data_IF_163912233982
#
_entry.id   IF_163912233982
#
_cell.length_a   1.000
_cell.length_b   1.000
_cell.length_c   1.000
_cell.angle_alpha   90.00
_cell.angle_beta   90.00
_cell.angle_gamma   90.00
#
_symmetry.space_group_name_H-M   'P 1'
#
loop_
_entity.id
_entity.type
_entity.pdbx_description
1 polymer ?
#
# COMPACT_ATOMS: atom_id res chain seq x y z
N UNK A 1 -24.81 13.74 60.83
CA UNK A 1 -24.43 13.82 59.89
C UNK A 1 -23.05 13.16 59.93
N UNK A 2 -22.98 12.20 58.65
CA UNK A 2 -22.07 11.14 58.84
C UNK A 2 -21.70 11.00 56.83
N UNK A 3 -20.20 11.41 57.16
CA UNK A 3 -20.21 11.84 56.07
C UNK A 3 -19.04 9.96 55.78
N UNK A 4 -19.85 9.91 54.13
CA UNK A 4 -19.07 8.82 53.54
C UNK A 4 -18.60 8.87 52.04
N UNK A 5 -17.53 8.97 52.02
CA UNK A 5 -16.87 9.24 50.85
C UNK A 5 -16.08 7.54 50.79
N UNK A 6 -16.69 7.13 49.33
CA UNK A 6 -15.71 5.59 48.86
C UNK A 6 -15.89 5.45 47.10
N UNK A 7 -14.14 6.76 46.97
CA UNK A 7 -13.83 6.14 45.47
C UNK A 7 -14.81 5.99 44.00
N UNK A 8 -13.82 7.21 43.25
CA UNK A 8 -13.77 6.90 42.26
C UNK A 8 -12.90 6.06 41.76
N UNK A 9 -13.68 4.70 41.03
CA UNK A 9 -12.77 4.21 39.95
C UNK A 9 -12.12 4.69 38.97
N UNK A 10 -11.02 4.37 39.31
CA UNK A 10 -10.03 5.05 37.43
C UNK A 10 -10.33 4.55 36.74
N UNK A 11 -11.53 4.32 35.65
CA UNK A 11 -11.11 3.72 34.26
C UNK A 11 -9.96 3.83 33.32
N UNK A 12 -8.87 3.07 33.78
CA UNK A 12 -7.65 3.34 32.99
C UNK A 12 -8.11 2.98 31.13
N UNK A 13 -8.02 4.72 30.72
CA UNK A 13 -8.06 4.70 29.33
C UNK A 13 -7.08 3.56 28.85
N UNK A 14 -7.26 2.66 28.16
CA UNK A 14 -6.15 1.75 26.93
C UNK A 14 -5.99 2.79 25.93
N UNK A 15 -4.55 3.57 26.18
CA UNK A 15 -4.47 4.28 25.37
C UNK A 15 -4.02 2.83 23.87
N UNK A 16 -4.90 2.61 23.15
CA UNK A 16 -5.34 2.26 21.85
C UNK A 16 -3.82 3.11 21.18
N UNK A 17 -2.59 2.90 21.19
CA UNK A 17 -1.65 3.27 19.92
C UNK A 17 -2.04 2.70 18.71
N UNK A 18 -2.61 3.43 17.92
CA UNK A 18 -3.20 3.30 16.58
C UNK A 18 -2.13 3.82 16.15
N UNK A 19 -1.25 2.28 15.87
CA UNK A 19 -0.27 2.62 14.31
C UNK A 19 -0.70 3.41 12.89
N UNK A 20 -0.32 4.64 12.91
CA UNK A 20 -0.63 5.31 11.94
C UNK A 20 -0.85 4.71 10.45
N UNK A 21 -1.81 4.21 9.68
CA UNK A 21 -1.31 3.99 8.42
C UNK A 21 -0.87 4.37 7.61
N UNK A 22 0.17 4.03 6.81
CA UNK A 22 1.00 4.85 5.86
C UNK A 22 0.15 4.76 5.07
N UNK A 23 0.15 5.73 3.84
CA UNK A 23 -0.73 6.16 2.31
C UNK A 23 0.04 6.17 1.48
N UNK A 24 0.61 5.65 0.40
CA UNK A 24 1.66 5.70 -0.10
C UNK A 24 0.42 6.05 -2.00
N UNK A 25 1.26 7.31 -2.80
CA UNK A 25 0.55 7.58 -3.46
C UNK A 25 1.37 6.95 -4.58
N UNK A 26 0.50 6.09 -5.73
CA UNK A 26 0.92 5.58 -6.91
C UNK A 26 -0.10 6.17 -8.13
N UNK A 27 1.28 6.79 -9.00
CA UNK A 27 1.31 7.66 -10.28
C UNK A 27 1.39 6.35 -11.13
N UNK A 28 0.44 5.95 -12.19
CA UNK A 28 0.60 4.75 -12.45
C UNK A 28 1.21 5.07 -14.28
N UNK A 29 1.97 6.03 -14.39
CA UNK A 29 2.90 6.76 -15.08
C UNK A 29 4.56 6.81 -14.77
N UNK A 30 4.41 7.33 -13.73
CA UNK A 30 5.74 7.37 -13.45
C UNK A 30 6.62 6.46 -12.45
N UNK A 31 5.21 5.37 -11.67
CA UNK A 31 5.96 4.33 -11.18
C UNK A 31 5.18 3.25 -11.71
N UNK A 32 5.25 3.44 -13.43
CA UNK A 32 5.56 1.88 -13.80
C UNK A 32 6.69 1.53 -14.43
N UNK A 33 6.82 0.44 -14.98
CA UNK A 33 8.02 -0.45 -15.35
C UNK A 33 7.46 -1.13 -16.69
N UNK A 34 8.05 -1.18 -17.78
CA UNK A 34 7.47 -1.55 -18.57
C UNK A 34 8.25 -3.08 -19.38
N UNK A 35 7.66 -3.76 -19.62
CA UNK A 35 8.20 -4.97 -20.04
C UNK A 35 9.44 -5.05 -20.92
N UNK A 36 10.45 -6.05 -20.61
CA UNK A 36 11.74 -5.86 -20.89
C UNK A 36 12.45 -6.02 -22.61
N UNK A 37 11.40 -5.51 -23.23
CA UNK A 37 11.65 -5.66 -24.79
C UNK A 37 11.74 -4.14 -25.23
N UNK A 38 11.70 -3.47 -24.29
CA UNK A 38 12.13 -1.78 -24.63
C UNK A 38 13.11 -1.10 -23.30
N UNK A 39 13.87 -0.45 -24.59
CA UNK A 39 15.11 0.09 -24.05
C UNK A 39 15.05 1.25 -23.07
N UNK A 40 14.00 1.41 -22.79
CA UNK A 40 13.56 2.60 -21.95
C UNK A 40 12.39 2.34 -20.71
N UNK A 41 13.00 2.26 -20.04
CA UNK A 41 12.38 1.92 -18.48
C UNK A 41 12.61 3.39 -17.66
N UNK A 42 10.53 3.79 -18.44
CA UNK A 42 10.34 5.65 -18.14
C UNK A 42 9.61 5.66 -16.60
N UNK A 43 9.72 4.63 -16.43
CA UNK A 43 8.83 5.16 -14.73
C UNK A 43 10.24 4.98 -13.48
N UNK A 44 9.97 5.11 -12.14
CA UNK A 44 10.74 4.96 -10.74
C UNK A 44 9.32 4.49 -9.88
N UNK A 45 9.83 2.99 -9.46
CA UNK A 45 9.17 2.45 -8.29
C UNK A 45 9.32 3.52 -7.16
N UNK A 46 8.06 3.25 -6.42
CA UNK A 46 8.11 3.03 -5.28
C UNK A 46 8.61 2.77 -4.36
N UNK A 47 9.73 3.13 -3.58
CA UNK A 47 10.23 2.15 -2.41
C UNK A 47 10.43 2.62 -1.04
N UNK A 48 10.12 1.47 -0.12
CA UNK A 48 9.82 2.06 1.17
C UNK A 48 10.31 0.90 2.23
N UNK A 49 10.44 0.93 3.59
CA UNK A 49 10.77 0.07 4.45
C UNK A 49 9.58 -0.06 5.39
N UNK A 50 9.29 -1.19 5.82
CA UNK A 50 8.45 -1.18 7.34
C UNK A 50 9.33 -1.89 7.90
N UNK A 51 9.09 -1.60 9.22
CA UNK A 51 9.54 -2.58 10.52
C UNK A 51 9.09 -3.80 10.58
N UNK A 52 9.55 -4.84 11.02
CA UNK A 52 9.56 -6.28 11.24
C UNK A 52 7.63 -6.55 11.74
N UNK A 53 6.55 -7.44 11.00
CA UNK A 53 5.60 -7.13 11.40
C UNK A 53 4.49 -8.01 10.60
N UNK A 54 3.58 -7.81 10.01
CA UNK A 54 2.32 -8.68 9.68
C UNK A 54 1.79 -6.79 9.22
N UNK A 55 1.64 -6.97 7.67
CA UNK A 55 0.82 -5.54 7.34
C UNK A 55 -0.02 -6.03 6.22
N UNK A 56 -1.03 -5.03 6.03
CA UNK A 56 -2.19 -5.37 5.04
C UNK A 56 -2.18 -4.20 4.42
N UNK A 57 -2.25 -4.81 2.73
CA UNK A 57 -1.98 -3.52 1.53
C UNK A 57 -3.36 -3.56 0.75
N UNK A 58 -3.95 -2.66 0.51
CA UNK A 58 -4.94 -2.32 -0.21
C UNK A 58 -4.42 -0.99 -1.30
N UNK A 59 -5.31 -1.46 -2.24
CA UNK A 59 -5.52 -0.45 -3.09
C UNK A 59 -6.89 0.42 -2.94
N UNK A 60 -6.57 1.81 -2.81
CA UNK A 60 -7.58 2.48 -2.54
C UNK A 60 -7.76 3.89 -3.15
N UNK A 61 -8.85 4.34 -3.25
CA UNK A 61 -9.07 5.72 -3.95
C UNK A 61 -8.42 5.64 -5.88
N UNK A 62 -8.26 4.34 -6.27
CA UNK A 62 -8.08 4.06 -7.58
C UNK A 62 -8.57 4.74 -8.65
N UNK A 63 -8.34 5.40 -9.41
CA UNK A 63 -8.85 5.88 -10.91
C UNK A 63 -7.32 5.84 -11.59
N UNK A 64 -6.75 4.54 -11.84
CA UNK A 64 -5.53 4.35 -12.76
C UNK A 64 -6.49 3.85 -13.97
N UNK A 65 -5.57 4.01 -14.81
CA UNK A 65 -6.21 3.79 -16.40
C UNK A 65 -5.09 3.68 -17.60
N UNK A 66 -4.77 2.86 -18.41
CA UNK A 66 -3.91 2.91 -19.55
C UNK A 66 -4.02 3.41 -20.53
N UNK A 67 -5.04 4.50 -20.79
CA UNK A 67 -5.65 5.16 -21.81
C UNK A 67 -6.11 6.66 -21.47
N UNK A 68 -5.47 7.39 -20.68
CA UNK A 68 -5.04 9.51 -20.64
C UNK A 68 -6.83 9.92 -19.93
N UNK A 69 -7.50 8.73 -20.15
CA UNK A 69 -9.16 9.41 -19.28
C UNK A 69 -10.17 8.51 -20.17
N UNK A 70 -10.06 7.13 -20.56
CA UNK A 70 -11.42 6.25 -20.67
C UNK A 70 -11.58 5.17 -19.97
N UNK A 71 -12.59 5.01 -19.14
CA UNK A 71 -12.61 3.72 -18.58
C UNK A 71 -12.40 2.29 -19.02
N UNK A 72 -12.24 2.30 -19.85
CA UNK A 72 -11.76 0.99 -20.95
C UNK A 72 -10.77 0.42 -20.70
N UNK A 73 -9.56 0.97 -20.03
CA UNK A 73 -8.46 -0.05 -19.54
C UNK A 73 -8.50 0.44 -18.04
N UNK A 74 -8.78 -0.29 -17.12
CA UNK A 74 -8.52 0.18 -15.46
C UNK A 74 -7.12 -0.78 -15.65
N UNK A 75 -6.37 0.40 -14.81
CA UNK A 75 -5.22 -0.37 -13.73
C UNK A 75 -5.87 -0.51 -12.51
N UNK A 76 -5.64 -1.60 -12.33
CA UNK A 76 -6.60 -2.32 -10.81
C UNK A 76 -5.98 -2.69 -9.84
N UNK A 77 -4.62 -2.70 -10.24
CA UNK A 77 -3.42 -3.42 -9.61
C UNK A 77 -1.96 -2.95 -9.26
N UNK A 78 -1.34 -3.02 -7.95
CA UNK A 78 -0.36 -2.31 -7.86
C UNK A 78 0.78 -4.24 -7.77
N UNK A 79 1.75 -4.35 -8.38
CA UNK A 79 2.49 -5.05 -7.85
C UNK A 79 3.66 -4.77 -6.83
N UNK A 80 3.49 -5.08 -6.02
CA UNK A 80 4.09 -4.98 -4.37
C UNK A 80 5.33 -6.43 -4.69
N UNK A 81 6.44 -6.29 -4.56
CA UNK A 81 7.96 -6.74 -4.59
C UNK A 81 8.25 -6.51 -3.13
N UNK A 82 8.58 -7.68 -2.01
CA UNK A 82 9.65 -7.28 -1.21
C UNK A 82 8.74 -7.89 -0.33
N UNK A 83 9.36 -7.92 1.48
CA UNK A 83 8.99 -8.54 2.13
C UNK A 83 9.14 -9.89 2.32
N UNK A 84 8.66 -10.85 3.04
CA UNK A 84 8.95 -12.59 3.20
C UNK A 84 7.20 -13.24 2.75
N UNK A 85 8.21 -14.54 2.70
CA UNK A 85 7.08 -15.66 1.70
C UNK A 85 6.57 -15.23 0.13
N UNK A 86 5.33 -14.79 0.35
CA UNK A 86 4.48 -14.56 -0.60
C UNK A 86 4.62 -13.33 -1.29
N UNK A 87 5.17 -11.90 -1.04
CA UNK A 87 5.79 -10.78 -1.40
C UNK A 87 7.16 -10.85 -2.20
N UNK A 88 7.84 -11.81 -1.44
CA UNK A 88 9.15 -11.80 -1.51
C UNK A 88 9.60 -11.97 -3.07
N UNK A 89 8.52 -12.14 -4.28
CA UNK A 89 8.97 -12.39 -5.15
C UNK A 89 7.99 -11.65 -6.08
N UNK A 90 7.25 -10.96 -5.63
CA UNK A 90 6.03 -10.09 -6.44
C UNK A 90 4.43 -10.64 -5.67
N UNK A 91 3.67 -9.96 -5.23
CA UNK A 91 2.57 -10.11 -5.45
C UNK A 91 1.78 -8.94 -5.75
N UNK A 92 0.01 -8.86 -6.57
CA UNK A 92 -0.98 -8.37 -6.65
C UNK A 92 -1.29 -7.34 -5.42
N UNK A 93 -0.96 -6.37 -5.66
CA UNK A 93 -2.31 -5.41 -4.46
C UNK A 93 -3.25 -4.80 -4.93
N UNK A 94 -4.70 -5.36 -5.05
CA UNK A 94 -5.49 -4.78 -5.68
C UNK A 94 -7.02 -3.75 -4.47
N UNK A 95 -8.16 -3.65 -4.76
CA UNK A 95 -8.96 -3.02 -3.67
C UNK A 95 -9.27 -4.29 -2.57
N UNK A 96 -8.75 -5.24 -3.18
CA UNK A 96 -9.26 -7.06 -2.21
C UNK A 96 -7.77 -6.60 -1.76
N UNK A 97 -7.96 -6.74 0.10
CA UNK A 97 -6.80 -6.67 1.03
C UNK A 97 -5.56 -7.43 0.74
N UNK A 98 -4.66 -7.52 1.03
CA UNK A 98 -2.98 -8.76 0.60
C UNK A 98 -2.63 -8.34 2.18
N UNK A 99 -1.99 -9.50 2.80
CA UNK A 99 -1.27 -9.81 3.84
C UNK A 99 -0.29 -9.99 3.58
N UNK A 100 0.62 -9.55 4.13
CA UNK A 100 2.04 -9.74 4.09
C UNK A 100 2.98 -9.58 5.48
N UNK A 101 4.03 -10.59 5.82
CA UNK A 101 4.74 -10.74 6.65
C UNK A 101 5.90 -9.84 5.96
N UNK A 102 6.60 -9.10 7.14
CA UNK A 102 8.43 -8.13 6.71
C UNK A 102 8.98 -8.68 7.69
N UNK A 103 10.39 -8.99 7.33
CA UNK A 103 11.12 -9.16 8.29
C UNK A 103 12.74 -8.22 7.48
N UNK A 104 11.86 -7.11 7.76
CA UNK A 104 12.76 -5.35 7.28
C UNK A 104 13.36 -5.54 5.91
N UNK A 105 13.14 -6.52 4.46
CA UNK A 105 13.50 -6.02 3.53
C UNK A 105 12.78 -5.22 2.83
N UNK A 106 13.52 -4.39 1.94
CA UNK A 106 12.76 -2.72 1.10
C UNK A 106 11.45 -3.79 0.50
N UNK A 107 10.77 -2.79 0.42
CA UNK A 107 9.77 -2.74 -0.92
C UNK A 107 9.54 -2.40 -1.73
N UNK A 108 9.41 -3.02 -3.03
CA UNK A 108 9.47 -2.32 -4.41
C UNK A 108 7.58 -2.07 -5.03
N UNK A 109 7.10 -1.15 -4.90
CA UNK A 109 5.76 -0.95 -5.70
C UNK A 109 5.71 -0.27 -7.11
N UNK A 110 4.69 -1.01 -7.65
CA UNK A 110 5.23 -0.81 -9.58
C UNK A 110 4.06 -0.78 -9.85
N UNK A 111 3.67 -0.31 -11.58
CA UNK A 111 2.78 -0.56 -11.80
C UNK A 111 3.84 -1.54 -13.18
N UNK A 112 2.66 -2.65 -13.70
CA UNK A 112 2.85 -3.60 -14.84
C UNK A 112 2.26 -2.78 -15.99
N UNK A 113 2.66 -2.05 -16.94
CA UNK A 113 1.91 -1.89 -18.32
C UNK A 113 3.03 -2.12 -19.27
N UNK A 114 2.77 -2.40 -20.40
CA UNK A 114 3.85 -2.54 -21.92
C UNK A 114 3.74 -1.16 -22.47
N UNK A 115 2.82 0.24 -21.91
CA UNK A 115 3.56 1.44 -22.63
C UNK A 115 2.82 2.47 -21.11
N UNK A 116 4.41 2.89 -20.46
CA UNK A 116 3.78 3.78 -19.31
C UNK A 116 3.52 4.84 -19.61
N UNK A 117 3.19 5.69 -20.86
CA UNK A 117 3.15 6.88 -21.17
C UNK A 117 1.93 7.16 -21.52
N UNK A 118 1.23 6.47 -21.72
CA UNK A 118 -0.27 6.29 -21.53
C UNK A 118 -1.33 6.87 -20.28
N UNK A 119 -0.80 6.12 -19.45
CA UNK A 119 -1.17 5.90 -18.09
C UNK A 119 -1.60 7.20 -17.74
N UNK A 120 -2.83 7.16 -16.41
CA UNK A 120 -3.36 8.35 -16.17
C UNK A 120 -3.96 7.94 -14.83
N UNK A 121 -4.16 9.43 -13.89
CA UNK A 121 -4.97 8.73 -12.89
C UNK A 121 -4.43 8.88 -11.43
N UNK A 122 -4.26 8.16 -10.72
CA UNK A 122 -3.94 7.63 -9.20
C UNK A 122 -4.61 6.87 -8.34
N UNK A 123 -3.66 6.27 -7.84
CA UNK A 123 -4.21 5.16 -6.26
C UNK A 123 -3.54 5.31 -5.24
N UNK A 124 -4.22 4.97 -3.78
CA UNK A 124 -3.21 4.99 -2.75
C UNK A 124 -3.16 4.06 -2.28
N UNK A 125 -1.64 3.51 -2.07
CA UNK A 125 -1.34 1.83 -1.52
C UNK A 125 -2.09 2.21 -0.28
N UNK A 126 -2.88 1.81 0.79
CA UNK A 126 -2.66 2.01 2.00
C UNK A 126 -2.47 0.67 3.07
N UNK A 127 -1.38 0.66 3.54
CA UNK A 127 -0.85 0.27 4.43
C UNK A 127 -1.37 0.29 5.96
N UNK A 128 -1.33 -0.95 6.35
CA UNK A 128 -1.96 -1.14 7.65
C UNK A 128 -1.02 -2.29 8.91
N UNK A 129 -0.59 -2.07 9.62
CA UNK A 129 -0.23 -2.96 10.83
C UNK A 129 -1.60 -4.21 10.94
N UNK A 130 -1.55 -5.58 10.54
CA UNK A 130 -2.36 -6.82 10.78
C UNK A 130 -2.25 -6.88 12.45
N UNK A 131 -2.75 -6.72 13.11
CA UNK A 131 -3.01 -6.88 14.89
C UNK A 131 -3.24 -8.48 14.93
#
# INVERSE_FOLDING_TARGET
MRNTAISMFMLAFFSFATEAATNITIDPKSNCLSTPFTDTLTGTPVKFTLDQGRYVFSLVSNTMNCMGASNSCIIDSVMLQGGFKNARWGVSVTSTPTVVDTTTSPFVAYIVDDNCNDNAGQATLLIQKAE
#
